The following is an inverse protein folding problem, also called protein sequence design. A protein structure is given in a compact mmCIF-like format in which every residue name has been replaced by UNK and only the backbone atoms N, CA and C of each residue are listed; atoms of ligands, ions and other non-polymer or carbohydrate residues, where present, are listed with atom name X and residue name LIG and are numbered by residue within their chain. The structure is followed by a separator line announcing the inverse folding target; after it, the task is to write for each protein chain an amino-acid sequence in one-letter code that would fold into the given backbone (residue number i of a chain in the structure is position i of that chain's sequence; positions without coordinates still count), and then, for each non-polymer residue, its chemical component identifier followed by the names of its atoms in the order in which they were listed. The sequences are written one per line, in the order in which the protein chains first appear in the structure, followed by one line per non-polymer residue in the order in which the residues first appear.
data_IF_469011714588
#
_entry.id   IF_469011714588
#
_cell.length_a   1.000
_cell.length_b   1.000
_cell.length_c   1.000
_cell.angle_alpha   90.00
_cell.angle_beta   90.00
_cell.angle_gamma   90.00
#
_symmetry.space_group_name_H-M   'P 1'
#
loop_
_entity.id
_entity.type
_entity.pdbx_description
1 polymer ?
#
# COMPACT_ATOMS: atom_id res chain seq x y z
N UNK A 1 30.32 6.96 3.57
CA UNK A 1 29.33 8.14 3.65
C UNK A 1 29.25 8.19 1.88
N UNK A 2 29.64 7.82 1.11
CA UNK A 2 29.54 7.74 -0.09
C UNK A 2 28.20 6.89 -0.91
N UNK A 3 28.03 5.94 0.06
CA UNK A 3 27.04 4.65 -0.06
C UNK A 3 25.36 5.15 -0.31
N UNK A 4 25.22 6.17 0.94
CA UNK A 4 24.29 6.73 0.77
C UNK A 4 23.77 7.60 -0.33
N UNK A 5 24.64 8.27 -0.75
CA UNK A 5 24.63 9.01 -1.97
C UNK A 5 23.76 8.38 -3.28
N UNK A 6 24.35 7.31 -3.38
CA UNK A 6 24.23 6.61 -4.81
C UNK A 6 22.87 6.09 -4.81
N UNK A 7 22.33 5.31 -3.11
CA UNK A 7 20.98 5.02 -3.17
C UNK A 7 19.53 6.22 -3.23
N UNK A 8 20.00 7.48 -3.35
CA UNK A 8 19.11 8.75 -3.81
C UNK A 8 19.27 9.07 -4.96
N UNK A 9 20.66 8.31 -5.67
CA UNK A 9 20.50 8.48 -7.34
C UNK A 9 20.04 7.54 -7.93
N UNK A 10 18.96 6.20 -7.43
CA UNK A 10 18.33 5.87 -7.80
C UNK A 10 16.99 6.60 -7.92
N UNK A 11 17.27 6.68 -9.23
CA UNK A 11 15.83 7.57 -9.99
C UNK A 11 14.27 6.42 -9.61
N UNK A 12 14.70 5.05 -10.04
CA UNK A 12 13.40 3.88 -9.76
C UNK A 12 13.02 3.95 -8.34
N UNK A 13 14.08 4.04 -7.43
CA UNK A 13 13.31 3.77 -5.87
C UNK A 13 13.09 5.15 -5.64
N UNK A 14 13.18 6.78 -5.79
CA UNK A 14 12.68 7.51 -5.82
C UNK A 14 11.57 8.20 -6.48
N UNK A 15 11.05 7.73 -7.62
CA UNK A 15 9.36 7.70 -8.47
C UNK A 15 8.73 6.91 -7.63
N UNK A 16 9.12 5.34 -7.62
CA UNK A 16 8.32 4.62 -6.56
C UNK A 16 8.06 4.88 -4.78
N UNK A 17 9.00 5.72 -4.66
CA UNK A 17 8.57 6.63 -3.00
C UNK A 17 7.99 7.53 -3.34
N UNK A 18 7.75 8.60 -4.30
CA UNK A 18 7.20 9.32 -4.81
C UNK A 18 5.95 9.25 -5.34
N UNK A 19 5.54 7.85 -6.09
CA UNK A 19 4.43 7.41 -6.15
C UNK A 19 3.14 7.58 -4.66
N UNK A 20 4.02 6.78 -3.59
CA UNK A 20 3.32 6.11 -2.46
C UNK A 20 3.41 7.60 -1.49
N UNK A 21 4.09 8.28 -1.67
CA UNK A 21 3.81 9.81 -1.19
C UNK A 21 2.50 10.52 -1.93
N UNK A 22 2.52 10.55 -2.75
CA UNK A 22 1.56 10.67 -4.09
C UNK A 22 0.23 10.09 -3.36
N UNK A 23 0.12 8.87 -3.28
CA UNK A 23 -0.85 7.71 -3.02
C UNK A 23 -1.76 8.34 -1.22
N UNK A 24 -0.79 8.11 -0.23
CA UNK A 24 -0.93 8.62 0.91
C UNK A 24 -1.18 10.19 0.91
N UNK A 25 -0.94 11.41 0.39
CA UNK A 25 -1.84 12.91 0.03
C UNK A 25 -3.06 12.35 -0.56
N UNK A 26 -3.06 11.88 -1.42
CA UNK A 26 -4.58 11.51 -2.54
C UNK A 26 -5.18 10.88 -1.19
N UNK A 27 -5.15 10.17 -0.41
CA UNK A 27 -5.65 9.56 0.00
C UNK A 27 -6.34 10.32 1.67
N UNK A 28 -5.48 11.43 2.05
CA UNK A 28 -5.66 12.43 2.71
C UNK A 28 -6.83 13.51 2.48
N UNK A 29 -6.42 13.69 1.42
CA UNK A 29 -7.28 14.51 0.47
C UNK A 29 -8.71 13.95 0.29
N UNK A 30 -9.07 13.25 -0.07
CA UNK A 30 -10.30 12.12 -0.52
C UNK A 30 -11.13 12.06 0.82
N UNK A 31 -10.27 11.55 1.73
CA UNK A 31 -10.47 11.73 3.24
C UNK A 31 -11.20 12.96 4.25
N UNK A 32 -10.47 14.15 3.55
CA UNK A 32 -11.14 15.94 4.09
C UNK A 32 -12.32 16.19 2.95
N UNK A 33 -12.44 15.54 1.76
CA UNK A 33 -13.53 15.86 0.92
C UNK A 33 -14.76 14.92 1.48
N UNK A 34 -14.42 14.05 2.07
CA UNK A 34 -15.22 13.04 2.19
C UNK A 34 -16.23 13.25 3.47
N UNK A 35 -15.15 13.18 4.44
CA UNK A 35 -15.58 13.55 5.65
C UNK A 35 -15.67 14.79 6.52
N UNK A 36 -14.99 16.04 6.07
CA UNK A 36 -14.89 17.57 5.77
C UNK A 36 -14.11 17.41 7.29
N UNK A 37 -12.97 16.61 7.72
CA UNK A 37 -12.19 16.57 8.76
C UNK A 37 -11.20 15.91 8.31
N UNK A 38 -9.44 16.62 8.93
CA UNK A 38 -8.79 15.99 8.57
C UNK A 38 -8.39 14.79 9.52
N UNK A 39 -8.57 13.50 9.17
CA UNK A 39 -8.12 12.41 10.19
C UNK A 39 -6.99 11.86 10.13
N UNK A 40 -5.76 12.29 11.18
CA UNK A 40 -4.78 11.74 10.65
C UNK A 40 -4.28 10.36 10.69
N UNK A 41 -4.85 9.75 11.45
CA UNK A 41 -5.43 8.06 11.81
C UNK A 41 -5.38 7.55 10.40
N UNK A 42 -5.96 8.23 9.39
CA UNK A 42 -5.98 7.42 8.24
C UNK A 42 -4.86 6.97 7.45
N UNK A 43 -3.70 7.56 7.82
CA UNK A 43 -2.43 7.10 7.48
C UNK A 43 -2.05 6.39 8.14
N UNK A 44 -2.46 6.14 9.60
CA UNK A 44 -1.92 4.59 10.11
C UNK A 44 -2.69 3.96 10.23
N UNK A 45 -3.84 4.01 10.02
CA UNK A 45 -4.94 2.89 9.70
C UNK A 45 -4.53 2.15 8.61
N UNK A 46 -4.85 0.43 8.91
CA UNK A 46 -5.32 -0.02 7.56
C UNK A 46 -6.34 0.29 7.18
N UNK A 47 -6.03 0.12 5.39
CA UNK A 47 -7.24 0.87 4.21
C UNK A 47 -7.35 1.85 4.06
N UNK A 48 -8.27 2.40 3.00
CA UNK A 48 -8.44 3.38 1.84
C UNK A 48 -8.03 3.66 0.85
N UNK A 49 -8.69 4.66 0.07
CA UNK A 49 -8.39 4.76 -1.42
C UNK A 49 -7.43 5.57 -1.38
N UNK A 50 -6.26 6.09 -2.43
CA UNK A 50 -6.02 4.89 -3.23
C UNK A 50 -4.98 4.22 -2.30
N UNK A 51 -4.62 2.89 -2.53
CA UNK A 51 -3.42 1.59 -2.04
C UNK A 51 -1.98 2.41 -2.11
N UNK A 52 -1.74 3.11 -1.06
CA UNK A 52 -0.20 3.33 -1.02
C UNK A 52 1.29 2.33 -1.82
N UNK A 53 0.92 1.11 -0.75
CA UNK A 53 1.79 0.06 -0.96
C UNK A 53 1.55 -0.59 -2.71
N UNK A 54 -0.02 -0.32 -3.27
CA UNK A 54 0.27 -1.16 -4.40
C UNK A 54 0.35 0.07 -5.90
N UNK A 55 0.68 1.28 -5.51
CA UNK A 55 0.90 2.48 -5.81
C UNK A 55 2.66 2.26 -6.32
N UNK A 56 3.49 2.31 -5.05
CA UNK A 56 4.78 2.28 -4.42
C UNK A 56 5.16 0.88 -5.84
N UNK A 57 4.75 -0.29 -5.49
CA UNK A 57 5.48 -1.70 -6.32
C UNK A 57 5.06 -1.62 -7.97
N UNK A 58 4.00 -1.39 -7.72
CA UNK A 58 3.74 -0.68 -9.46
C UNK A 58 4.62 -0.04 -10.13
N UNK A 59 4.47 1.24 -8.74
CA UNK A 59 5.63 2.18 -10.03
C UNK A 59 6.96 1.93 -9.95
N UNK A 60 7.60 1.18 -8.92
CA UNK A 60 8.97 0.17 -8.98
C UNK A 60 9.17 -0.92 -10.51
N UNK A 61 7.93 -1.60 -10.23
CA UNK A 61 8.00 -2.53 -11.54
C UNK A 61 8.38 -1.88 -13.21
N UNK A 62 6.93 -0.42 -13.23
CA UNK A 62 6.83 -0.14 -14.58
C UNK A 62 8.67 0.80 -14.45
N UNK A 63 9.04 1.45 -13.67
CA UNK A 63 10.44 1.97 -13.29
C UNK A 63 11.38 1.11 -13.61
N UNK A 64 11.65 0.05 -13.55
CA UNK A 64 12.24 -0.84 -13.40
C UNK A 64 12.24 -1.59 -15.06
N UNK A 65 11.10 -1.58 -15.98
CA UNK A 65 10.71 -1.93 -16.86
C UNK A 65 11.22 -0.69 -18.08
N UNK A 66 11.17 0.64 -17.51
CA UNK A 66 11.40 1.42 -18.42
C UNK A 66 13.19 1.79 -18.48
N UNK A 67 13.37 1.52 -17.04
CA UNK A 67 15.09 1.80 -17.19
C UNK A 67 15.99 0.77 -17.74
N UNK A 68 15.54 -0.64 -17.45
CA UNK A 68 16.48 -2.18 -17.79
C UNK A 68 15.93 -2.94 -18.78
N UNK A 69 14.38 -2.31 -19.09
CA UNK A 69 14.22 -2.73 -20.09
C UNK A 69 13.01 -4.36 -19.66
N UNK A 70 11.97 -4.16 -20.50
CA UNK A 70 10.67 -4.94 -20.06
C UNK A 70 10.56 -6.68 -20.20
N UNK A 71 12.16 -7.00 -20.64
CA UNK A 71 12.83 -8.57 -21.29
C UNK A 71 13.34 -8.69 -19.87
N UNK A 72 13.75 -7.86 -18.99
CA UNK A 72 14.84 -8.15 -18.16
C UNK A 72 14.41 -9.27 -17.12
N UNK A 73 15.27 -9.72 -16.25
CA UNK A 73 15.02 -10.62 -15.13
C UNK A 73 14.72 -9.75 -13.74
N UNK A 74 15.48 -8.85 -14.30
CA UNK A 74 15.10 -7.23 -13.14
C UNK A 74 13.31 -6.90 -13.17
N UNK A 75 12.99 -6.99 -14.24
CA UNK A 75 11.61 -6.18 -14.66
C UNK A 75 10.81 -7.78 -13.91
N UNK A 76 10.75 -8.95 -14.27
CA UNK A 76 10.00 -10.40 -13.72
C UNK A 76 10.18 -10.39 -12.10
N UNK A 77 11.23 -9.99 -12.03
CA UNK A 77 11.65 -10.08 -10.24
C UNK A 77 10.60 -8.82 -9.46
N UNK A 78 10.92 -7.65 -10.17
CA UNK A 78 9.86 -6.40 -9.48
C UNK A 78 8.57 -7.11 -9.72
N UNK A 79 8.00 -7.37 -10.57
CA UNK A 79 6.52 -7.71 -11.22
C UNK A 79 6.33 -9.01 -10.30
N UNK A 80 6.81 -9.71 -10.17
CA UNK A 80 6.37 -10.84 -8.81
C UNK A 80 6.37 -10.17 -7.81
N UNK A 81 7.74 -9.87 -7.42
CA UNK A 81 7.11 -9.16 -5.84
C UNK A 81 6.22 -8.14 -5.65
N UNK A 82 5.71 -7.04 -6.83
CA UNK A 82 4.61 -6.54 -6.77
C UNK A 82 3.43 -7.09 -6.53
N UNK A 83 2.91 -8.60 -7.20
CA UNK A 83 1.74 -9.44 -7.19
C UNK A 83 1.68 -9.88 -5.82
N UNK A 84 2.95 -10.44 -5.37
CA UNK A 84 2.93 -10.64 -3.80
C UNK A 84 2.64 -10.00 -2.50
N UNK A 85 2.96 -8.73 -3.02
CA UNK A 85 2.64 -7.79 -2.16
C UNK A 85 1.27 -7.13 -2.24
N UNK A 86 0.94 -6.96 -3.35
CA UNK A 86 -0.83 -6.48 -4.07
C UNK A 86 -1.75 -8.00 -3.04
N UNK A 87 -1.38 -8.78 -3.39
CA UNK A 87 -1.87 -10.07 -2.48
C UNK A 87 -2.16 -10.16 -1.21
N UNK A 88 -1.44 -9.89 -0.73
CA UNK A 88 -1.29 -9.71 0.86
C UNK A 88 -1.82 -8.54 1.54
N UNK A 89 -2.05 -7.35 0.87
CA UNK A 89 -2.89 -6.26 1.03
C UNK A 89 -4.06 -6.56 0.55
N UNK A 90 -4.43 -6.94 -0.01
CA UNK A 90 -5.92 -7.34 -0.25
C UNK A 90 -6.59 -8.62 0.00
N UNK A 91 -5.84 -9.76 0.23
CA UNK A 91 -6.43 -11.10 0.72
C UNK A 91 -5.87 -11.23 2.23
N UNK A 92 -4.92 -11.99 2.19
CA UNK A 92 -4.30 -11.57 3.78
C UNK A 92 -5.04 -11.13 4.72
N UNK A 93 -4.83 -9.58 4.59
CA UNK A 93 -4.85 -8.80 5.74
C UNK A 93 -6.27 -8.47 6.06
N UNK A 94 -7.17 -8.54 4.93
CA UNK A 94 -8.88 -8.52 4.53
C UNK A 94 -8.80 -9.83 5.55
N UNK A 95 -8.81 -10.90 5.74
CA UNK A 95 -9.52 -12.12 6.08
C UNK A 95 -8.82 -12.14 7.34
N UNK A 96 -7.81 -11.81 7.44
CA UNK A 96 -7.14 -11.34 9.32
C UNK A 96 -8.25 -10.77 10.19
N UNK A 97 -8.62 -9.42 9.39
CA UNK A 97 -9.54 -8.45 10.12
C UNK A 97 -10.58 -9.23 10.09
N UNK A 98 -11.18 -9.64 9.48
CA UNK A 98 -12.27 -10.28 9.10
C UNK A 98 -12.74 -11.57 10.69
N UNK A 99 -11.35 -12.64 10.67
CA UNK A 99 -11.69 -13.25 11.40
C UNK A 99 -11.46 -12.42 12.90
N UNK A 100 -10.59 -11.98 13.10
CA UNK A 100 -10.50 -10.94 14.40
C UNK A 100 -11.84 -10.09 14.97
N UNK A 101 -12.75 -9.52 13.59
CA UNK A 101 -13.78 -9.14 14.08
C UNK A 101 -15.10 -10.54 14.87
N UNK A 102 -14.86 -11.64 13.99
CA UNK A 102 -15.92 -12.54 14.84
C UNK A 102 -15.21 -13.40 15.96
N UNK A 103 -14.11 -13.09 15.97
CA UNK A 103 -13.62 -13.59 17.39
C UNK A 103 -13.60 -12.75 18.63
N UNK A 104 -13.64 -11.63 18.40
CA UNK A 104 -14.29 -10.36 19.58
C UNK A 104 -15.29 -10.18 19.59
N UNK A 105 -16.37 -10.43 18.52
CA UNK A 105 -17.85 -10.87 18.63
C UNK A 105 -18.30 -12.40 19.43
N UNK A 106 -17.44 -13.47 19.18
CA UNK A 106 -17.62 -14.39 20.40
C UNK A 106 -17.20 -14.52 21.77
N UNK A 107 -16.06 -13.36 21.80
CA UNK A 107 -15.41 -13.02 22.74
C UNK A 107 -16.75 -12.23 24.07
N UNK A 108 -17.07 -11.33 23.25
CA UNK A 108 -18.45 -10.49 23.79
C UNK A 108 -19.78 -11.16 24.27
N UNK A 109 -20.11 -12.20 23.31
CA UNK A 109 -21.18 -12.90 23.76
C UNK A 109 -21.06 -14.00 24.92
N UNK A 110 -19.83 -14.74 24.69
CA UNK A 110 -19.49 -15.72 25.95
C UNK A 110 -18.56 -14.91 27.20
N UNK A 111 -18.12 -14.08 27.20
CA UNK A 111 -17.65 -13.52 28.52
C UNK A 111 -18.69 -12.44 29.11
N UNK A 112 -19.87 -11.71 28.39
CA UNK A 112 -21.30 -10.99 28.81
C UNK A 112 -21.17 -10.67 30.05
N UNK A 113 -21.48 -11.55 30.75
CA UNK A 113 -21.51 -11.75 32.44
C UNK A 113 -20.26 -11.98 33.68
N UNK A 114 -19.22 -12.45 32.53
CA UNK A 114 -17.75 -11.73 33.52
C UNK A 114 -17.05 -11.20 32.65
N UNK A 115 -16.95 -9.62 32.73
CA UNK A 115 -16.04 -9.28 31.71
C UNK A 115 -14.74 -8.90 32.45
N UNK A 116 -14.32 -9.40 33.32
CA UNK A 116 -13.21 -9.41 34.12
C UNK A 116 -12.33 -10.96 33.57
N UNK A 117 -12.75 -11.60 32.66
CA UNK A 117 -12.24 -12.92 31.88
C UNK A 117 -11.83 -12.68 30.45
N UNK A 118 -12.78 -11.82 29.82
CA UNK A 118 -12.47 -10.87 28.87
C UNK A 118 -11.00 -10.65 28.62
N UNK A 119 -10.27 -11.43 27.60
CA UNK A 119 -8.62 -10.89 27.26
C UNK A 119 -8.84 -10.01 25.91
N UNK A 120 -7.57 -9.25 26.18
CA UNK A 120 -7.59 -8.24 25.20
C UNK A 120 -8.28 -8.46 23.73
N UNK A 121 -8.77 -7.31 22.79
CA UNK A 121 -9.45 -7.32 21.93
C UNK A 121 -8.60 -7.27 20.59
N UNK A 122 -8.63 -7.97 19.63
CA UNK A 122 -7.94 -8.16 18.74
C UNK A 122 -8.33 -7.06 17.51
N UNK A 123 -6.95 -6.17 16.98
CA UNK A 123 -7.09 -5.44 16.27
C UNK A 123 -7.81 -5.81 14.96
N UNK A 124 -8.97 -5.30 14.68
CA UNK A 124 -9.93 -5.72 13.05
C UNK A 124 -9.14 -5.52 11.85
N UNK A 125 -8.33 -5.35 10.91
CA UNK A 125 -7.29 -5.11 9.96
C UNK A 125 -8.16 -5.00 8.76
N UNK A 126 -8.60 -4.13 8.29
CA UNK A 126 -9.65 -3.61 7.57
C UNK A 126 -9.49 -3.78 5.74
N UNK A 127 -7.66 -3.99 6.05
CA UNK A 127 -7.21 -4.40 4.46
C UNK A 127 -7.56 -3.81 3.37
N UNK A 128 -6.93 -3.55 2.33
CA UNK A 128 -7.34 -2.88 0.97
C UNK A 128 -8.35 -3.86 0.22
N UNK A 129 -9.49 -3.57 0.17
CA UNK A 129 -10.51 -3.30 -1.21
C UNK A 129 -9.96 -3.85 -2.25
N UNK A 130 -10.18 -5.41 -3.26
CA UNK A 130 -9.65 -5.34 -4.63
C UNK A 130 -9.59 -4.03 -5.56
N UNK A 131 -10.47 -3.21 -5.35
CA UNK A 131 -11.51 -2.19 -6.16
C UNK A 131 -9.66 -0.83 -5.70
N UNK A 132 -9.37 -0.61 -4.35
CA UNK A 132 -8.31 0.12 -3.50
C UNK A 132 -7.04 -0.61 -4.11
N UNK A 133 -6.99 -1.83 -4.03
CA UNK A 133 -5.29 -2.12 -4.62
C UNK A 133 -5.51 -1.41 -6.13
N UNK A 134 -6.63 -2.12 -6.83
CA UNK A 134 -6.18 -1.41 -8.74
C UNK A 134 -6.10 0.24 -8.87
N UNK A 135 -6.95 0.64 -8.27
CA UNK A 135 -6.61 2.28 -7.87
C UNK A 135 -5.66 2.74 -7.92
N UNK A 136 -4.67 1.95 -6.32
CA UNK A 136 -3.13 2.56 -6.08
C UNK A 136 -2.31 1.84 -7.83
N UNK A 137 -2.45 0.63 -8.09
CA UNK A 137 -1.75 0.08 -8.97
C UNK A 137 -1.34 1.11 -9.90
N UNK A 138 -2.94 1.46 -10.73
CA UNK A 138 -2.85 2.36 -11.84
C UNK A 138 -2.34 3.77 -11.20
N UNK A 139 -2.68 4.42 -10.35
CA UNK A 139 -1.78 5.21 -9.93
C UNK A 139 -0.31 5.36 -9.93
N UNK A 140 0.44 3.98 -9.23
CA UNK A 140 1.49 3.84 -9.71
C UNK A 140 2.52 3.79 -11.01
N UNK A 141 1.47 3.29 -12.25
CA UNK A 141 1.73 2.87 -13.40
C UNK A 141 1.86 4.54 -13.70
N UNK A 142 0.66 5.32 -13.45
CA UNK A 142 1.04 6.36 -13.98
C UNK A 142 1.67 6.97 -13.73
N UNK A 143 2.24 7.40 -12.38
CA UNK A 143 3.41 8.55 -11.81
C UNK A 143 5.18 7.87 -12.49
N UNK A 144 5.25 6.30 -12.40
CA UNK A 144 6.22 5.89 -13.47
C UNK A 144 6.21 6.38 -15.01
N UNK A 145 5.25 6.04 -15.34
CA UNK A 145 4.94 6.88 -17.12
C UNK A 145 5.53 8.05 -17.31
N UNK A 146 4.75 8.87 -16.07
CA UNK A 146 4.83 10.38 -16.34
C UNK A 146 6.78 10.76 -16.23
N UNK A 147 7.09 9.72 -15.17
CA UNK A 147 8.50 9.68 -14.47
C UNK A 147 9.63 9.22 -15.76
N UNK A 148 8.99 9.00 -16.97
CA UNK A 148 9.58 8.46 -18.22
C UNK A 148 10.63 9.25 -18.40
N UNK A 149 11.12 10.63 -18.68
CA UNK A 149 12.23 11.54 -18.70
C UNK A 149 13.01 11.32 -17.66
N UNK A 150 12.58 11.26 -16.31
CA UNK A 150 14.15 10.78 -15.75
C UNK A 150 14.55 9.52 -15.61
N UNK A 151 14.13 8.46 -16.23
CA UNK A 151 14.84 7.11 -16.19
C UNK A 151 15.81 7.18 -18.32
N UNK A 152 15.43 8.55 -18.66
CA UNK A 152 16.26 8.24 -19.91
C UNK A 152 16.99 9.42 -20.15
N UNK A 153 17.12 10.56 -18.81
CA UNK A 153 17.80 11.36 -19.01
C UNK A 153 19.58 10.64 -18.85
N UNK A 154 20.35 11.24 -20.07
CA UNK A 154 21.89 10.69 -20.26
C UNK A 154 22.80 10.87 -19.37
#
# INVERSE_FOLDING_TARGET
MQDIGNILDNRVLLVALLACVTAQILKLLIELIRNGKVNASVLVNTGGMPSAHSALVTALATGVGQSLGWATPDFALATVFAIIVMYDAAGVRQAAGKQARILNQMIDELFQEHPDIAGDRLKELLGHTPFQVIAGSALGITISWLARSAYISP
#
